data_IF_258119552066
#
_entry.id   IF_258119552066
#
_cell.length_a   1.000
_cell.length_b   1.000
_cell.length_c   1.000
_cell.angle_alpha   90.00
_cell.angle_beta   90.00
_cell.angle_gamma   90.00
#
_symmetry.space_group_name_H-M   'P 1'
#
loop_
_entity.id
_entity.type
_entity.pdbx_description
1 polymer ?
#
# COMPACT_ATOMS: atom_id res chain seq x y z
N UNK A 1 -23.39 12.58 -18.43
CA UNK A 1 -22.46 11.80 -19.64
C UNK A 1 -22.63 11.30 -20.33
N UNK A 2 -22.57 10.07 -20.10
CA UNK A 2 -23.65 8.68 -21.00
C UNK A 2 -24.47 9.50 -22.26
N UNK A 3 -25.76 9.93 -21.71
CA UNK A 3 -26.68 10.53 -23.30
C UNK A 3 -25.81 11.79 -23.81
N UNK A 4 -24.60 12.73 -23.72
CA UNK A 4 -24.45 13.04 -24.66
C UNK A 4 -23.26 12.29 -25.31
N UNK A 5 -22.81 11.76 -24.78
CA UNK A 5 -21.06 10.89 -25.46
C UNK A 5 -22.27 10.17 -26.96
N UNK A 6 -23.73 9.34 -26.22
CA UNK A 6 -24.52 8.66 -26.98
C UNK A 6 -24.69 9.17 -28.16
N UNK A 7 -24.84 10.67 -28.35
CA UNK A 7 -25.53 11.47 -29.15
C UNK A 7 -24.43 12.36 -30.02
N UNK A 8 -23.08 11.65 -29.77
CA UNK A 8 -22.11 12.37 -30.46
C UNK A 8 -21.08 11.42 -31.60
N UNK A 9 -20.94 11.04 -32.52
CA UNK A 9 -20.39 10.03 -33.43
C UNK A 9 -18.93 10.73 -33.60
N UNK A 10 -18.72 11.84 -33.38
CA UNK A 10 -17.47 12.48 -33.10
C UNK A 10 -16.74 12.18 -32.12
N UNK A 11 -15.48 11.44 -32.37
CA UNK A 11 -14.66 10.78 -31.02
C UNK A 11 -13.46 11.64 -30.45
N UNK A 12 -13.77 13.33 -30.90
CA UNK A 12 -13.16 14.19 -30.19
C UNK A 12 -14.07 15.15 -29.74
N UNK A 13 -15.25 15.18 -30.06
CA UNK A 13 -16.00 15.84 -29.14
C UNK A 13 -16.24 15.19 -27.75
N UNK A 14 -16.16 13.62 -27.89
CA UNK A 14 -16.70 12.77 -27.13
C UNK A 14 -15.46 12.77 -26.05
N UNK A 15 -14.51 13.09 -26.27
CA UNK A 15 -12.85 13.02 -25.59
C UNK A 15 -12.88 14.49 -24.70
N UNK A 16 -13.77 15.88 -25.86
CA UNK A 16 -14.04 16.91 -24.88
C UNK A 16 -14.85 16.53 -23.83
N UNK A 17 -16.14 16.22 -24.02
CA UNK A 17 -16.96 15.82 -23.06
C UNK A 17 -16.63 15.02 -21.55
N UNK A 18 -16.16 14.41 -21.76
CA UNK A 18 -15.37 13.56 -20.75
C UNK A 18 -14.13 14.12 -20.08
N UNK A 19 -12.97 14.99 -21.19
CA UNK A 19 -12.74 15.99 -20.02
C UNK A 19 -13.12 16.83 -19.66
N UNK A 20 -13.97 17.42 -19.84
CA UNK A 20 -14.24 18.88 -19.29
C UNK A 20 -15.23 18.48 -18.09
N UNK A 21 -15.69 17.14 -18.06
CA UNK A 21 -16.73 16.33 -16.91
C UNK A 21 -15.48 16.05 -15.78
N UNK A 22 -14.70 15.71 -15.96
CA UNK A 22 -13.33 15.29 -15.25
C UNK A 22 -12.86 16.38 -14.17
N UNK A 23 -12.69 17.69 -15.18
CA UNK A 23 -12.13 19.47 -14.76
C UNK A 23 -13.12 19.96 -13.86
N UNK A 24 -14.66 18.99 -14.18
CA UNK A 24 -15.09 19.78 -13.20
C UNK A 24 -15.54 18.94 -11.39
N UNK A 25 -15.03 17.33 -11.69
CA UNK A 25 -15.24 16.36 -10.78
C UNK A 25 -14.04 16.33 -9.77
N UNK A 26 -12.94 16.44 -10.34
CA UNK A 26 -11.56 16.46 -9.80
C UNK A 26 -10.92 18.06 -9.97
N UNK A 27 -9.98 18.12 -8.57
CA UNK A 27 -9.42 19.01 -8.72
C UNK A 27 -8.30 18.82 -9.79
N UNK A 28 -8.14 19.83 -10.61
CA UNK A 28 -7.32 19.49 -11.90
C UNK A 28 -5.68 20.54 -11.81
N UNK A 29 -5.59 20.98 -10.03
CA UNK A 29 -4.24 22.03 -9.96
C UNK A 29 -3.04 20.37 -10.82
N UNK A 30 -3.10 19.90 -10.52
CA UNK A 30 -1.89 19.23 -11.43
C UNK A 30 -2.05 18.56 -12.51
N UNK A 31 -3.31 18.75 -12.90
CA UNK A 31 -3.14 18.19 -14.35
C UNK A 31 -3.69 19.10 -15.00
N UNK A 32 -3.31 19.44 -16.24
CA UNK A 32 -3.21 20.09 -17.35
C UNK A 32 -5.07 19.73 -18.18
N UNK A 33 -6.04 20.65 -18.48
CA UNK A 33 -6.69 20.29 -18.97
C UNK A 33 -6.80 19.42 -20.36
N UNK A 34 -6.14 19.48 -21.10
CA UNK A 34 -5.46 18.72 -22.13
C UNK A 34 -4.71 17.24 -22.17
N UNK A 35 -4.30 17.07 -20.94
CA UNK A 35 -3.75 16.08 -20.32
C UNK A 35 -4.69 15.16 -19.66
N UNK A 36 -5.92 15.24 -19.03
CA UNK A 36 -7.26 14.61 -18.51
C UNK A 36 -7.76 13.37 -18.96
N UNK A 37 -7.80 13.44 -20.09
CA UNK A 37 -8.45 11.84 -20.41
C UNK A 37 -7.33 10.86 -21.03
N UNK A 38 -5.90 11.61 -21.30
CA UNK A 38 -5.06 10.16 -21.32
C UNK A 38 -5.08 9.75 -20.36
N UNK A 39 -4.08 10.57 -19.07
CA UNK A 39 -4.52 10.29 -17.37
C UNK A 39 -5.64 9.19 -17.34
N UNK A 40 -6.65 9.70 -17.54
CA UNK A 40 -8.14 9.20 -16.87
C UNK A 40 -7.78 7.35 -17.17
N UNK A 41 -7.43 7.26 -19.20
CA UNK A 41 -7.01 6.25 -19.56
C UNK A 41 -6.30 5.46 -19.22
N UNK A 42 -5.03 5.94 -18.69
CA UNK A 42 -3.76 5.20 -17.88
C UNK A 42 -4.10 4.58 -16.35
N UNK A 43 -5.56 5.65 -15.65
CA UNK A 43 -6.04 5.13 -14.88
C UNK A 43 -6.87 3.96 -14.34
N UNK A 44 -7.61 3.71 -15.74
CA UNK A 44 -8.63 2.60 -15.93
C UNK A 44 -7.48 1.59 -15.84
N UNK A 45 -6.55 1.63 -17.09
CA UNK A 45 -5.50 0.36 -17.22
C UNK A 45 -4.94 0.05 -15.77
N UNK A 46 -4.32 1.11 -14.98
CA UNK A 46 -3.66 0.42 -13.80
C UNK A 46 -4.83 -0.22 -13.11
N UNK A 47 -6.16 0.29 -12.87
CA UNK A 47 -7.38 -0.40 -12.62
C UNK A 47 -7.30 -1.63 -13.06
N UNK A 48 -7.28 -1.63 -13.73
CA UNK A 48 -7.82 -3.55 -14.46
C UNK A 48 -6.58 -4.16 -14.35
N UNK A 49 -5.37 -3.94 -14.33
CA UNK A 49 -3.83 -4.43 -13.72
C UNK A 49 -3.98 -4.85 -12.24
N UNK A 50 -4.40 -4.02 -11.26
CA UNK A 50 -4.62 -3.95 -10.34
C UNK A 50 -5.88 -5.37 -10.03
N UNK A 51 -6.85 -5.27 -11.04
CA UNK A 51 -7.65 -6.28 -10.83
C UNK A 51 -6.92 -7.64 -10.66
N UNK A 52 -6.31 -7.64 -12.13
CA UNK A 52 -5.81 -8.89 -12.63
C UNK A 52 -4.77 -9.35 -11.89
N UNK A 53 -3.97 -8.85 -11.29
CA UNK A 53 -2.94 -8.56 -9.99
C UNK A 53 -3.53 -9.52 -9.03
N UNK A 54 -4.79 -8.89 -8.47
CA UNK A 54 -5.06 -9.41 -6.91
C UNK A 54 -5.98 -10.55 -7.67
N UNK A 55 -6.14 -10.78 -8.63
CA UNK A 55 -6.62 -12.55 -9.29
C UNK A 55 -5.73 -13.32 -8.95
N UNK A 56 -4.51 -12.90 -10.31
CA UNK A 56 -3.31 -13.56 -9.64
C UNK A 56 -2.96 -14.10 -8.55
N UNK A 57 -2.99 -13.20 -7.66
CA UNK A 57 -2.21 -13.30 -6.37
C UNK A 57 -2.84 -13.98 -5.40
N UNK A 58 -4.32 -13.77 -5.15
CA UNK A 58 -5.02 -14.48 -4.18
C UNK A 58 -6.07 -15.37 -4.58
N UNK A 59 -6.43 -15.79 -5.95
CA UNK A 59 -7.45 -16.52 -6.16
C UNK A 59 -7.10 -17.72 -6.51
N UNK A 60 -7.31 -19.28 -6.82
CA UNK A 60 -6.94 -19.96 -6.96
C UNK A 60 -7.13 -20.26 -8.66
N UNK A 61 -6.20 -21.35 -9.60
CA UNK A 61 -6.40 -21.37 -10.84
C UNK A 61 -7.58 -22.26 -11.23
N UNK A 62 -7.93 -22.94 -10.37
CA UNK A 62 -9.57 -23.75 -10.61
C UNK A 62 -10.81 -22.37 -11.04
N UNK A 63 -10.88 -21.45 -10.23
CA UNK A 63 -11.55 -20.35 -10.03
C UNK A 63 -11.61 -19.10 -11.51
N UNK A 64 -10.32 -18.95 -11.70
CA UNK A 64 -9.93 -17.57 -12.80
C UNK A 64 -10.57 -18.20 -13.72
N UNK A 65 -11.10 -18.66 -14.62
CA UNK A 65 -11.68 -18.96 -15.53
C UNK A 65 -13.34 -17.29 -15.93
N UNK A 66 -13.86 -18.18 -15.13
CA UNK A 66 -14.72 -16.93 -14.61
C UNK A 66 -14.30 -15.38 -14.76
N UNK A 67 -13.41 -15.22 -14.36
CA UNK A 67 -12.45 -13.83 -15.06
C UNK A 67 -11.69 -13.22 -15.53
N UNK A 68 -11.39 -14.51 -16.61
CA UNK A 68 -10.73 -14.08 -17.93
C UNK A 68 -11.41 -14.71 -19.53
N UNK A 69 -11.06 -13.80 -20.18
CA UNK A 69 -11.78 -13.80 -21.78
C UNK A 69 -12.81 -14.65 -21.93
N UNK A 70 -13.06 -15.85 -21.60
CA UNK A 70 -14.04 -16.88 -21.94
C UNK A 70 -15.18 -16.46 -21.28
N UNK A 71 -15.17 -15.38 -20.89
CA UNK A 71 -17.08 -15.06 -19.82
C UNK A 71 -17.17 -13.68 -19.40
N UNK A 72 -16.06 -12.91 -19.54
CA UNK A 72 -16.26 -11.43 -18.64
C UNK A 72 -15.37 -10.37 -18.85
N UNK A 73 -14.18 -10.25 -19.42
CA UNK A 73 -13.13 -9.51 -19.61
C UNK A 73 -13.46 -8.67 -21.03
N UNK A 74 -13.46 -7.66 -21.05
CA UNK A 74 -13.23 -7.07 -22.79
C UNK A 74 -11.96 -6.26 -21.93
N UNK A 75 -10.83 -5.80 -22.88
CA UNK A 75 -9.48 -5.39 -22.58
C UNK A 75 -9.95 -4.07 -23.41
N UNK A 76 -10.79 -3.10 -23.22
CA UNK A 76 -11.27 -1.64 -23.06
C UNK A 76 -10.69 -0.85 -22.39
N UNK A 77 -9.90 -0.10 -22.00
CA UNK A 77 -9.06 1.15 -21.66
C UNK A 77 -9.67 2.54 -22.21
N UNK A 78 -10.18 2.45 -23.06
CA UNK A 78 -11.04 3.60 -23.78
C UNK A 78 -12.33 3.87 -22.90
N UNK A 79 -12.10 5.74 -22.08
CA UNK A 79 -13.42 5.77 -21.56
C UNK A 79 -14.80 5.76 -22.14
N UNK A 80 -14.81 5.75 -23.58
CA UNK A 80 -16.17 5.96 -24.44
C UNK A 80 -16.50 4.94 -24.74
N UNK A 81 -15.61 3.97 -24.88
CA UNK A 81 -16.47 2.42 -25.06
C UNK A 81 -16.48 1.75 -23.91
N UNK A 82 -16.08 1.63 -22.74
CA UNK A 82 -16.12 1.62 -21.15
C UNK A 82 -17.67 2.14 -20.73
N UNK A 83 -18.36 3.24 -21.23
CA UNK A 83 -19.62 3.84 -21.10
C UNK A 83 -20.43 3.22 -22.17
N UNK A 84 -20.11 3.44 -23.32
CA UNK A 84 -21.42 2.34 -24.24
C UNK A 84 -21.15 1.15 -23.94
N UNK A 85 -20.38 0.47 -23.39
CA UNK A 85 -20.97 -1.13 -22.50
C UNK A 85 -21.68 -0.81 -21.27
N UNK A 86 -21.50 0.17 -20.48
CA UNK A 86 -22.36 0.09 -19.10
C UNK A 86 -23.68 0.63 -19.37
N UNK A 87 -23.52 1.19 -20.41
CA UNK A 87 -24.93 1.57 -20.88
C UNK A 87 -25.58 0.84 -22.02
N UNK A 88 -25.16 -0.18 -22.50
CA UNK A 88 -25.51 -0.55 -24.25
C UNK A 88 -27.26 -1.87 -23.93
N UNK A 89 -27.92 -1.30 -24.82
CA UNK A 89 -28.84 -1.87 -24.14
C UNK A 89 -30.04 -3.64 -25.16
N UNK A 90 -28.44 -3.98 -25.18
CA UNK A 90 -28.50 -5.23 -26.36
C UNK A 90 -28.79 -6.42 -25.41
N UNK A 91 -30.05 -6.99 -25.87
CA UNK A 91 -30.63 -8.51 -25.28
C UNK A 91 -29.64 -8.93 -23.94
N UNK A 92 -30.31 -9.17 -23.07
CA UNK A 92 -30.03 -9.60 -21.61
C UNK A 92 -29.40 -10.94 -21.23
N UNK A 93 -28.65 -11.21 -22.00
CA UNK A 93 -27.62 -12.70 -21.68
C UNK A 93 -26.74 -12.44 -20.96
N UNK A 94 -26.87 -13.16 -19.70
CA UNK A 94 -25.87 -13.27 -18.29
C UNK A 94 -24.53 -12.71 -19.00
N UNK A 95 -23.95 -12.61 -19.91
CA UNK A 95 -22.43 -12.83 -20.21
C UNK A 95 -22.26 -11.23 -20.56
N UNK A 96 -23.32 -10.50 -21.01
CA UNK A 96 -23.58 -8.99 -21.53
C UNK A 96 -23.50 -8.15 -19.73
N UNK A 97 -24.17 -8.69 -18.84
CA UNK A 97 -24.63 -8.43 -17.79
C UNK A 97 -23.20 -8.85 -16.72
N UNK A 98 -22.45 -9.61 -17.03
CA UNK A 98 -21.16 -9.61 -16.24
C UNK A 98 -19.95 -8.66 -16.96
N UNK A 99 -20.40 -8.45 -18.61
CA UNK A 99 -19.02 -7.36 -18.93
C UNK A 99 -19.63 -5.91 -18.72
N UNK A 100 -20.81 -5.54 -18.31
CA UNK A 100 -21.12 -4.51 -18.26
C UNK A 100 -20.60 -4.00 -17.19
N UNK A 101 -21.09 -5.06 -15.93
CA UNK A 101 -20.73 -4.72 -14.42
C UNK A 101 -18.90 -4.88 -14.25
N UNK A 102 -18.06 -5.56 -14.97
CA UNK A 102 -16.87 -5.75 -14.92
C UNK A 102 -16.29 -4.15 -15.61
N UNK A 103 -16.62 -3.51 -16.58
CA UNK A 103 -16.63 -2.43 -17.25
C UNK A 103 -17.38 -1.28 -16.21
N UNK A 104 -18.26 -0.55 -15.34
CA UNK A 104 -18.27 -0.17 -14.51
C UNK A 104 -17.60 -0.45 -13.84
N UNK A 105 -17.13 -1.46 -12.82
CA UNK A 105 -16.12 -1.58 -11.96
C UNK A 105 -14.39 -1.30 -12.55
N UNK A 106 -14.65 -1.38 -13.46
CA UNK A 106 -12.90 -0.63 -13.87
C UNK A 106 -13.01 0.85 -14.26
N UNK A 107 -14.25 1.31 -14.71
CA UNK A 107 -14.38 2.96 -14.95
C UNK A 107 -14.16 3.34 -13.46
N UNK A 108 -14.95 2.60 -12.57
CA UNK A 108 -15.41 3.37 -11.27
C UNK A 108 -14.17 3.56 -10.26
N UNK A 109 -13.02 2.60 -10.22
CA UNK A 109 -11.90 1.99 -9.64
C UNK A 109 -10.81 3.28 -10.82
N UNK A 110 -10.98 3.63 -12.52
CA UNK A 110 -9.94 4.17 -12.71
C UNK A 110 -10.27 5.77 -12.42
N UNK A 111 -11.49 6.07 -12.08
CA UNK A 111 -11.37 7.31 -11.18
C UNK A 111 -10.99 7.47 -9.84
N UNK A 112 -11.26 6.67 -9.04
CA UNK A 112 -10.73 6.62 -7.49
C UNK A 112 -9.02 6.43 -7.33
N UNK A 113 -8.60 5.81 -8.68
CA UNK A 113 -7.10 5.22 -8.76
C UNK A 113 -6.59 6.71 -9.15
N UNK A 114 -7.23 7.42 -10.22
CA UNK A 114 -6.44 8.53 -10.79
C UNK A 114 -6.48 9.61 -9.58
N UNK A 115 -7.46 9.69 -8.29
CA UNK A 115 -7.62 10.77 -7.75
C UNK A 115 -6.44 10.21 -6.42
N UNK A 116 -6.37 9.01 -6.43
CA UNK A 116 -5.07 8.15 -5.41
C UNK A 116 -3.97 8.51 -5.80
N UNK A 117 -4.08 8.54 -7.40
CA UNK A 117 -2.34 9.08 -7.82
C UNK A 117 -1.92 10.53 -7.46
N UNK A 118 -2.86 11.35 -8.05
CA UNK A 118 -2.75 12.10 -7.70
C UNK A 118 -2.42 12.79 -6.13
N UNK A 119 -3.00 12.34 -5.72
CA UNK A 119 -2.92 12.79 -4.18
C UNK A 119 -1.36 12.05 -3.50
N UNK A 120 -0.79 10.85 -4.02
CA UNK A 120 0.38 10.02 -4.14
C UNK A 120 1.15 10.81 -4.05
N UNK A 121 1.47 11.84 -5.59
CA UNK A 121 2.58 12.51 -5.90
C UNK A 121 2.67 13.53 -4.72
N UNK A 122 1.68 13.93 -4.61
CA UNK A 122 1.81 15.25 -3.22
C UNK A 122 2.73 14.28 -1.89
N UNK A 123 1.94 13.11 -1.74
CA UNK A 123 2.45 12.81 -0.27
C UNK A 123 3.96 12.65 -1.07
N UNK A 124 4.52 11.53 -2.28
CA UNK A 124 6.08 11.55 -2.05
C UNK A 124 6.42 12.64 -2.09
N UNK A 125 6.36 14.36 -2.61
CA UNK A 125 7.08 15.32 -2.39
C UNK A 125 7.45 15.43 -1.15
N UNK A 126 6.37 15.66 -0.11
CA UNK A 126 6.13 16.16 1.37
C UNK A 126 6.70 15.16 2.33
N UNK A 127 6.93 14.22 1.62
CA UNK A 127 8.00 12.75 2.54
C UNK A 127 9.39 13.42 2.31
N UNK A 128 9.49 13.31 0.95
CA UNK A 128 10.96 14.01 0.80
C UNK A 128 11.60 15.72 1.68
N UNK A 129 10.43 16.40 1.66
CA UNK A 129 11.03 17.27 2.56
C UNK A 129 11.00 17.00 3.92
N UNK A 130 10.04 15.96 4.39
CA UNK A 130 10.61 16.05 5.66
C UNK A 130 11.86 14.91 6.27
N UNK A 131 11.83 14.01 5.07
CA UNK A 131 13.39 13.31 5.56
C UNK A 131 14.51 14.45 5.11
N UNK A 132 14.35 15.01 4.39
CA UNK A 132 15.28 16.03 4.16
C UNK A 132 15.11 17.02 5.56
N UNK A 133 14.88 17.54 6.07
CA UNK A 133 14.40 17.90 7.49
C UNK A 133 14.78 17.15 8.62
N UNK A 134 14.82 16.17 8.70
CA UNK A 134 14.94 14.86 9.32
C UNK A 134 16.97 14.92 9.51
N UNK A 135 17.73 14.47 8.12
CA UNK A 135 18.98 14.79 8.09
C UNK A 135 19.84 15.90 8.63
N UNK A 136 19.22 17.11 8.47
CA UNK A 136 19.26 18.49 9.30
C UNK A 136 19.32 18.28 10.83
N UNK A 137 18.41 17.68 11.51
CA UNK A 137 18.13 17.92 12.54
C UNK A 137 17.68 17.11 13.92
N UNK A 138 17.97 16.02 12.83
CA UNK A 138 18.09 14.68 13.82
C UNK A 138 19.62 13.88 13.61
N UNK A 139 19.83 13.64 12.22
CA UNK A 139 21.10 13.09 11.94
C UNK A 139 22.28 13.71 12.27
N UNK A 140 23.57 13.44 12.83
CA UNK A 140 24.77 13.60 12.72
C UNK A 140 25.50 13.72 11.03
N UNK A 141 26.11 14.43 10.54
CA UNK A 141 26.84 15.09 9.18
C UNK A 141 28.13 13.92 9.22
N UNK A 142 28.56 13.61 10.06
CA UNK A 142 29.99 12.17 9.85
C UNK A 142 29.49 11.41 9.71
N UNK A 143 28.34 11.01 9.90
CA UNK A 143 27.61 9.78 9.27
C UNK A 143 27.37 10.04 7.52
N UNK A 144 28.29 9.34 7.30
CA UNK A 144 28.78 9.30 5.79
C UNK A 144 27.57 8.11 5.30
N UNK A 145 26.77 9.30 4.06
CA UNK A 145 25.77 8.05 3.43
C UNK A 145 25.87 7.10 2.97
N UNK A 146 26.14 5.68 3.79
CA UNK A 146 26.34 4.54 3.37
C UNK A 146 24.97 3.81 3.09
N UNK A 147 24.36 3.88 1.98
CA UNK A 147 23.73 3.06 1.23
C UNK A 147 24.21 1.34 1.44
N UNK A 148 24.16 1.26 2.90
CA UNK A 148 25.21 -0.53 3.44
C UNK A 148 23.97 -1.10 2.61
N UNK A 149 23.98 -2.34 2.14
CA UNK A 149 23.53 -3.38 2.09
C UNK A 149 23.57 -4.08 3.61
N UNK A 150 22.85 -4.31 4.59
CA UNK A 150 23.30 -3.84 6.04
C UNK A 150 22.99 -6.22 5.91
N UNK A 151 23.89 -6.22 6.18
CA UNK A 151 24.08 -8.21 6.15
C UNK A 151 23.29 -8.09 7.35
N UNK A 152 21.96 -9.19 7.47
CA UNK A 152 21.42 -9.56 8.58
C UNK A 152 21.73 -11.24 8.78
N UNK A 153 21.85 -11.81 9.56
CA UNK A 153 21.81 -13.07 10.38
C UNK A 153 20.57 -13.73 10.63
N UNK A 154 20.18 -14.84 10.12
CA UNK A 154 19.45 -15.63 10.86
C UNK A 154 19.67 -17.12 11.32
N UNK A 155 18.99 -17.26 12.33
CA UNK A 155 19.06 -19.00 12.50
C UNK A 155 18.83 -20.11 12.09
N UNK A 156 19.54 -20.71 11.00
CA UNK A 156 19.28 -21.52 10.61
C UNK A 156 18.48 -23.42 10.73
N UNK A 157 18.29 -23.20 12.23
CA UNK A 157 17.80 -23.62 12.42
C UNK A 157 16.44 -23.66 12.90
N UNK A 158 16.30 -22.13 13.07
CA UNK A 158 15.14 -21.44 13.30
C UNK A 158 14.82 -20.51 12.45
N UNK A 159 14.33 -20.29 11.01
CA UNK A 159 14.78 -19.44 10.21
C UNK A 159 13.69 -18.01 10.42
N UNK A 160 12.38 -17.99 11.20
CA UNK A 160 11.41 -16.97 12.15
C UNK A 160 12.68 -16.06 12.82
N UNK A 161 13.74 -16.64 13.14
CA UNK A 161 14.49 -15.49 14.20
C UNK A 161 15.78 -15.30 13.63
N UNK A 162 15.80 -13.84 13.54
CA UNK A 162 17.19 -13.30 12.93
C UNK A 162 17.63 -12.79 14.50
N UNK A 163 18.74 -12.85 14.48
CA UNK A 163 19.65 -13.07 15.52
C UNK A 163 20.35 -11.51 15.67
N UNK A 164 21.01 -11.16 14.73
CA UNK A 164 21.66 -9.93 14.87
C UNK A 164 22.30 -9.02 13.39
N UNK A 165 22.71 -8.06 13.12
CA UNK A 165 23.52 -7.36 11.93
C UNK A 165 24.89 -8.17 12.03
N UNK A 166 25.11 -8.64 11.06
CA UNK A 166 26.47 -9.42 10.93
C UNK A 166 26.51 -10.15 9.59
N UNK A 167 27.42 -10.15 8.95
CA UNK A 167 27.57 -11.13 7.33
C UNK A 167 28.02 -12.74 7.93
N UNK A 168 27.29 -13.72 6.97
CA UNK A 168 27.55 -14.91 7.27
C UNK A 168 26.85 -15.68 6.39
N UNK A 169 27.50 -17.28 6.63
CA UNK A 169 26.94 -18.41 5.93
C UNK A 169 25.11 -18.08 5.59
N UNK A 170 24.75 -17.53 6.99
CA UNK A 170 23.04 -17.57 6.70
C UNK A 170 22.84 -15.74 7.21
N UNK A 171 23.28 -15.07 6.03
CA UNK A 171 22.97 -13.75 6.31
C UNK A 171 22.10 -13.37 5.09
N UNK A 172 21.14 -12.57 4.42
CA UNK A 172 20.41 -11.60 3.74
C UNK A 172 20.99 -10.62 3.93
N UNK A 173 21.05 -9.86 2.59
CA UNK A 173 21.22 -8.81 2.46
C UNK A 173 19.64 -7.92 2.56
N UNK A 174 20.20 -6.44 3.39
CA UNK A 174 18.38 -5.86 3.38
C UNK A 174 18.81 -4.15 2.85
N UNK A 175 18.78 -4.10 1.76
CA UNK A 175 18.87 -2.35 1.63
C UNK A 175 18.15 -1.48 2.96
N UNK A 176 19.03 -1.01 3.83
CA UNK A 176 18.16 -0.32 4.70
C UNK A 176 18.82 1.01 5.16
N UNK A 177 18.60 2.21 5.30
CA UNK A 177 19.83 3.61 5.54
C UNK A 177 20.44 3.52 6.89
N UNK A 178 21.82 3.64 6.97
CA UNK A 178 22.23 3.48 8.00
C UNK A 178 22.52 5.19 8.59
N UNK A 179 21.83 4.99 9.82
CA UNK A 179 22.17 6.97 10.40
C UNK A 179 22.57 6.46 11.92
N UNK A 180 22.84 7.91 12.41
CA UNK A 180 23.41 8.06 13.68
C UNK A 180 22.65 9.60 14.46
N UNK A 181 22.30 9.23 15.68
CA UNK A 181 21.36 10.50 16.27
C UNK A 181 23.08 10.49 17.40
N UNK A 182 23.38 11.64 17.64
CA UNK A 182 23.73 12.46 18.43
C UNK A 182 23.02 12.59 19.52
N UNK A 183 22.85 12.11 20.83
CA UNK A 183 22.19 12.31 22.23
C UNK A 183 23.06 13.34 23.16
N UNK A 184 22.62 13.98 23.76
CA UNK A 184 23.35 14.78 24.72
C UNK A 184 24.64 13.76 25.22
N UNK A 185 25.72 14.38 26.06
CA UNK A 185 27.37 13.87 26.44
C UNK A 185 27.63 12.95 25.55
N UNK A 186 27.98 13.54 23.90
CA UNK A 186 28.45 12.65 22.93
C UNK A 186 27.88 10.96 22.82
N UNK A 187 26.87 10.91 23.26
CA UNK A 187 26.58 9.52 22.74
C UNK A 187 25.88 9.67 21.49
N UNK A 188 26.18 8.57 20.72
CA UNK A 188 25.93 8.27 19.56
C UNK A 188 25.58 7.46 19.53
N UNK A 189 23.92 7.11 19.01
CA UNK A 189 23.18 5.94 18.79
C UNK A 189 22.72 6.00 17.35
N UNK A 190 23.63 4.40 16.68
CA UNK A 190 23.18 3.75 15.28
C UNK A 190 21.86 3.69 15.44
N UNK A 191 21.19 3.78 14.25
CA UNK A 191 19.94 3.31 13.76
C UNK A 191 19.85 2.63 12.03
N UNK A 192 19.26 2.33 12.02
CA UNK A 192 18.36 2.08 10.56
C UNK A 192 17.45 2.60 10.44
N UNK A 193 17.32 3.45 9.39
CA UNK A 193 16.33 4.21 9.05
C UNK A 193 15.44 3.75 8.00
N UNK A 194 14.12 3.82 7.48
CA UNK A 194 13.76 4.04 6.52
C UNK A 194 12.31 4.86 6.25
N UNK A 195 12.02 5.78 5.25
CA UNK A 195 11.09 6.45 4.90
C UNK A 195 10.21 5.84 3.67
N UNK A 196 9.16 5.44 3.78
CA UNK A 196 8.43 4.58 2.94
C UNK A 196 7.10 5.52 2.38
N UNK A 197 6.65 5.58 1.41
CA UNK A 197 5.64 5.85 0.66
C UNK A 197 4.68 5.06 0.50
N UNK A 198 3.55 4.26 1.11
CA UNK A 198 2.73 3.38 0.47
C UNK A 198 2.72 3.31 -1.06
N UNK A 199 3.01 2.25 -1.86
CA UNK A 199 2.51 2.51 -3.17
C UNK A 199 1.05 2.06 -3.47
N UNK A 200 0.84 3.12 -4.69
CA UNK A 200 -0.41 3.58 -4.84
C UNK A 200 -1.71 2.73 -4.96
N UNK A 201 -0.97 1.31 -5.55
CA UNK A 201 -2.08 0.61 -5.30
C UNK A 201 -2.29 0.07 -3.77
N UNK A 202 -1.40 -0.18 -3.23
CA UNK A 202 -1.59 -0.17 -1.37
C UNK A 202 -2.63 0.89 -1.26
N UNK A 203 -2.54 2.20 -1.11
CA UNK A 203 -3.48 2.93 -0.87
C UNK A 203 -4.66 2.75 -1.55
N UNK A 204 -4.71 3.16 -3.14
CA UNK A 204 -5.67 2.19 -3.74
C UNK A 204 -6.62 1.35 -3.55
N UNK A 205 -6.00 0.24 -2.43
CA UNK A 205 -6.79 -1.16 -2.11
C UNK A 205 -7.28 -0.98 -0.72
N UNK A 206 -6.55 0.41 0.45
CA UNK A 206 -7.02 0.40 1.44
C UNK A 206 -8.26 1.42 0.92
N UNK A 207 -8.60 2.72 0.63
CA UNK A 207 -9.36 3.59 0.07
C UNK A 207 -11.02 2.62 -0.67
N UNK A 208 -10.46 1.84 -1.30
CA UNK A 208 -12.05 0.24 -1.64
C UNK A 208 -11.92 0.13 -0.39
N UNK A 209 -11.21 -0.33 0.79
CA UNK A 209 -12.23 -1.09 1.97
C UNK A 209 -12.67 0.18 2.99
N UNK A 210 -12.39 0.58 2.79
CA UNK A 210 -12.63 1.88 3.56
C UNK A 210 -13.67 2.62 3.73
N UNK A 211 -14.05 3.29 2.45
CA UNK A 211 -15.51 4.71 1.84
C UNK A 211 -16.36 3.58 0.56
N UNK A 212 -16.95 3.80 0.44
CA UNK A 212 -17.90 3.37 -0.92
C UNK A 212 -18.02 5.06 -1.32
N UNK A 213 -18.15 6.04 -0.74
CA UNK A 213 -18.54 7.40 -0.84
C UNK A 213 -17.51 8.30 -1.33
N UNK A 214 -16.48 8.32 -1.01
CA UNK A 214 -15.26 9.36 -0.01
C UNK A 214 -13.82 8.68 -0.39
N UNK A 215 -12.52 9.87 -0.55
CA UNK A 215 -11.11 8.88 -0.82
C UNK A 215 -11.11 9.31 0.93
N UNK A 216 -11.05 8.19 1.64
CA UNK A 216 -10.43 8.36 3.27
C UNK A 216 -8.97 9.23 3.23
N UNK A 217 -8.79 9.48 4.27
CA UNK A 217 -7.31 9.67 4.45
C UNK A 217 -6.92 8.89 4.64
N UNK A 218 -5.36 8.33 3.98
CA UNK A 218 -4.39 6.84 4.54
C UNK A 218 -3.95 7.87 5.87
N UNK A 219 -3.63 7.99 7.00
CA UNK A 219 -3.11 7.97 7.67
C UNK A 219 -1.78 7.65 7.95
N UNK A 220 -1.74 6.42 7.29
CA UNK A 220 -0.18 6.08 7.20
C UNK A 220 0.20 5.76 6.02
N UNK A 221 -0.42 6.77 4.99
CA UNK A 221 0.29 6.45 3.60
C UNK A 221 1.82 6.95 3.35
N UNK A 222 2.21 7.75 4.51
CA UNK A 222 3.65 7.81 4.85
C UNK A 222 4.20 7.25 6.16
N UNK A 223 5.11 6.89 5.97
CA UNK A 223 5.72 6.33 7.43
C UNK A 223 6.90 6.25 7.21
N UNK A 224 7.57 6.65 8.68
CA UNK A 224 9.12 6.37 8.52
C UNK A 224 9.44 5.47 9.66
N UNK A 225 10.47 5.23 9.43
CA UNK A 225 10.58 3.31 10.38
C UNK A 225 12.05 3.59 11.01
N UNK A 226 12.53 3.77 12.31
CA UNK A 226 13.63 3.26 13.14
C UNK A 226 13.64 2.14 13.74
N UNK A 227 15.16 1.58 13.64
CA UNK A 227 14.95 0.19 13.94
C UNK A 227 16.33 0.27 14.75
N UNK A 228 16.82 -0.11 16.13
CA UNK A 228 17.91 -0.12 16.93
C UNK A 228 18.15 -1.08 17.08
N UNK A 229 19.31 -1.53 17.25
CA UNK A 229 19.89 -2.22 18.08
C UNK A 229 19.85 -3.02 19.42
N UNK A 230 19.91 -2.20 20.02
CA UNK A 230 18.90 -2.56 21.37
C UNK A 230 17.37 -1.66 21.91
N UNK A 231 16.78 -2.42 22.84
CA UNK A 231 15.51 -1.72 23.79
C UNK A 231 15.93 -0.24 24.15
N UNK A 232 17.73 -0.56 25.28
CA UNK A 232 17.99 0.91 25.63
C UNK A 232 18.44 1.90 24.35
N UNK A 233 18.69 2.17 23.68
CA UNK A 233 19.22 2.35 22.49
C UNK A 233 17.77 2.94 22.12
N UNK A 234 16.64 2.50 21.91
CA UNK A 234 15.72 2.43 21.40
C UNK A 234 14.72 3.84 22.48
N UNK A 235 14.97 3.31 23.76
CA UNK A 235 14.17 4.22 24.79
C UNK A 235 14.69 5.19 24.93
N UNK A 236 16.06 5.80 24.84
CA UNK A 236 17.07 6.81 24.44
C UNK A 236 17.00 7.68 23.17
N UNK A 237 17.34 7.07 22.45
CA UNK A 237 16.58 7.75 21.43
C UNK A 237 15.64 8.19 21.09
N UNK A 238 14.07 7.53 21.30
CA UNK A 238 12.84 7.64 21.76
C UNK A 238 12.83 9.25 22.65
N UNK A 239 13.00 9.16 23.65
CA UNK A 239 13.41 10.21 24.65
C UNK A 239 13.93 11.19 23.92
N UNK A 240 14.95 11.20 23.30
CA UNK A 240 15.34 12.61 22.44
C UNK A 240 14.75 12.71 21.53
N UNK A 241 13.84 12.10 21.07
CA UNK A 241 13.33 12.31 19.69
C UNK A 241 11.63 13.48 19.92
N UNK A 242 11.41 12.94 20.80
CA UNK A 242 10.41 13.54 21.54
C UNK A 242 10.54 15.09 22.23
N UNK A 243 11.90 14.84 22.79
CA UNK A 243 11.82 16.43 23.24
C UNK A 243 12.46 17.36 22.14
N UNK A 244 13.02 16.89 21.27
CA UNK A 244 14.02 17.64 20.33
C UNK A 244 13.05 17.96 18.79
N UNK A 245 12.70 16.63 18.60
CA UNK A 245 12.47 16.28 17.06
C UNK A 245 10.82 16.54 17.35
N UNK A 246 9.93 15.87 17.93
CA UNK A 246 8.24 15.55 17.87
C UNK A 246 7.77 16.50 18.71
N UNK A 247 8.35 17.36 19.98
CA UNK A 247 8.12 18.68 20.21
C UNK A 247 8.12 20.02 19.62
N UNK A 248 8.74 20.05 18.85
CA UNK A 248 8.82 21.11 17.79
C UNK A 248 8.10 21.14 16.93
N UNK A 249 7.50 22.99 17.65
CA UNK A 249 6.02 23.58 16.56
C UNK A 249 6.67 23.98 15.13
N UNK A 250 7.79 24.31 14.85
CA UNK A 250 8.24 24.27 13.61
C UNK A 250 7.96 23.06 12.53
N UNK A 251 7.73 22.26 12.88
CA UNK A 251 8.20 20.78 12.33
C UNK A 251 6.74 20.17 12.63
N UNK A 252 6.16 19.75 13.80
CA UNK A 252 5.14 19.13 14.27
C UNK A 252 3.89 20.20 14.50
N UNK A 253 2.98 19.73 14.09
CA UNK A 253 1.79 20.46 14.36
C UNK A 253 0.47 20.24 15.12
N UNK A 254 0.65 17.96 15.42
CA UNK A 254 0.22 17.43 15.83
C UNK A 254 0.14 16.14 16.38
N UNK A 255 0.37 15.70 17.44
CA UNK A 255 1.10 14.08 17.73
C UNK A 255 -0.17 13.36 18.24
N UNK A 256 -0.30 12.15 17.61
CA UNK A 256 -1.53 11.31 18.17
C UNK A 256 -0.01 9.93 18.54
N UNK A 257 -0.51 10.00 19.65
CA UNK A 257 0.10 8.40 20.44
C UNK A 257 -0.54 7.29 19.80
N UNK A 258 -0.29 5.96 19.31
CA UNK A 258 -1.09 4.74 19.28
C UNK A 258 -0.47 3.47 19.70
N UNK A 259 -1.03 3.02 20.35
CA UNK A 259 -0.34 1.64 21.42
C UNK A 259 -0.01 1.98 22.37
N UNK A 260 0.51 1.04 23.77
CA UNK A 260 1.00 1.89 25.08
C UNK A 260 1.88 2.74 24.85
N UNK A 261 1.50 3.43 25.04
CA UNK A 261 0.62 4.26 26.11
C UNK A 261 -0.66 5.48 25.56
N UNK A 262 -1.06 5.01 24.94
CA UNK A 262 -1.98 5.78 24.50
C UNK A 262 -3.33 4.64 23.12
N UNK A 263 -3.72 3.48 23.41
CA UNK A 263 -4.04 2.47 22.90
C UNK A 263 -5.28 2.92 21.54
N UNK A 264 -5.07 2.73 20.63
CA UNK A 264 -5.46 1.50 19.66
C UNK A 264 -4.33 1.12 18.90
N UNK A 265 -4.26 0.06 19.30
CA UNK A 265 -3.36 -1.57 18.41
C UNK A 265 -4.66 -1.98 17.53
N UNK A 266 -4.95 -1.56 16.49
CA UNK A 266 -5.66 -2.45 15.35
C UNK A 266 -5.81 -3.76 15.92
N UNK A 267 -7.10 -4.52 16.19
CA UNK A 267 -7.19 -5.77 16.43
C UNK A 267 -6.38 -6.75 15.65
N UNK A 268 -6.09 -6.18 14.22
CA UNK A 268 -5.53 -7.12 13.04
C UNK A 268 -4.23 -7.01 13.20
N UNK A 269 -3.38 -6.19 13.70
CA UNK A 269 -2.26 -6.04 13.91
C UNK A 269 -1.52 -7.24 15.10
N UNK A 270 0.11 -7.42 14.59
CA UNK A 270 0.22 -8.67 15.29
C UNK A 270 0.75 -8.22 16.97
N UNK A 271 0.19 -9.00 17.53
CA UNK A 271 0.43 -8.54 19.13
C UNK A 271 1.73 -8.88 19.77
N UNK A 272 2.60 -9.28 19.10
CA UNK A 272 3.75 -10.73 19.25
C UNK A 272 4.75 -9.27 18.65
N UNK A 273 4.73 -8.94 17.91
CA UNK A 273 6.02 -8.58 16.55
C UNK A 273 5.59 -6.71 16.72
N UNK A 274 4.90 -5.99 17.15
CA UNK A 274 4.25 -4.71 17.25
C UNK A 274 5.57 -3.89 17.23
N UNK A 275 5.88 -2.69 16.50
CA UNK A 275 6.43 -1.50 16.84
C UNK A 275 6.44 -1.31 18.50
N UNK A 276 7.89 -0.79 19.18
CA UNK A 276 7.93 -0.56 20.30
C UNK A 276 6.94 0.50 20.80
N UNK A 277 7.16 1.41 19.95
CA UNK A 277 6.89 3.25 19.90
C UNK A 277 5.99 3.15 18.34
N UNK A 278 4.95 3.28 18.54
CA UNK A 278 3.79 4.20 16.99
C UNK A 278 3.39 4.96 17.30
N UNK A 279 2.93 5.90 16.57
CA UNK A 279 2.40 7.38 16.28
C UNK A 279 2.06 7.81 15.37
N UNK A 280 1.36 8.70 15.50
CA UNK A 280 1.32 9.81 14.33
C UNK A 280 1.57 10.82 14.24
N UNK A 281 2.15 11.50 13.33
CA UNK A 281 3.03 13.10 13.80
C UNK A 281 2.23 13.84 12.50
N UNK A 282 1.48 14.90 12.78
CA UNK A 282 0.87 15.64 11.67
C UNK A 282 2.16 16.82 11.19
N UNK A 283 2.47 16.84 10.42
CA UNK A 283 3.96 17.92 10.13
C UNK A 283 3.09 19.13 9.27
N UNK A 284 3.87 19.97 8.73
CA UNK A 284 3.81 20.87 7.47
C UNK A 284 3.83 20.25 6.11
N UNK A 285 3.92 19.14 6.26
CA UNK A 285 4.07 17.87 4.86
C UNK A 285 3.09 16.85 5.21
N UNK A 286 2.07 17.16 6.13
CA UNK A 286 1.24 16.14 6.30
C UNK A 286 1.20 15.32 7.07
N UNK A 287 0.17 14.17 6.92
CA UNK A 287 0.18 13.18 7.79
C UNK A 287 1.29 11.60 8.27
N UNK A 288 2.08 11.57 8.87
CA UNK A 288 3.37 10.66 9.14
C UNK A 288 3.22 9.81 10.07
N UNK A 289 3.13 8.61 10.15
CA UNK A 289 3.33 7.50 10.72
C UNK A 289 4.65 7.35 11.23
N UNK A 290 5.17 6.99 12.62
CA UNK A 290 6.36 6.83 13.02
C UNK A 290 6.51 5.35 13.90
N UNK A 291 7.49 4.77 13.47
CA UNK A 291 7.48 3.70 13.79
C UNK A 291 8.66 3.41 14.52
N UNK A 292 9.34 3.20 15.73
CA UNK A 292 10.19 2.77 16.42
C UNK A 292 10.37 1.39 16.86
N UNK A 293 10.89 0.45 16.50
CA UNK A 293 11.10 -1.08 16.91
C UNK A 293 12.59 -1.57 16.81
N UNK A 294 13.01 -2.48 18.12
CA UNK A 294 14.26 -2.50 18.03
C UNK A 294 14.09 -4.02 16.58
N UNK A 295 15.18 -4.51 16.49
CA UNK A 295 15.82 -5.20 15.48
C UNK A 295 14.91 -6.59 15.73
N UNK A 296 15.04 -7.02 16.52
CA UNK A 296 14.15 -8.33 17.17
C UNK A 296 12.67 -8.13 16.47
N UNK A 297 11.85 -7.33 17.45
CA UNK A 297 10.55 -6.80 16.54
C UNK A 297 10.21 -6.64 15.37
N UNK A 298 11.48 -5.76 14.78
CA UNK A 298 11.23 -5.38 12.92
C UNK A 298 11.06 -6.78 12.38
N UNK A 299 12.52 -7.32 12.90
CA UNK A 299 13.00 -8.78 11.78
C UNK A 299 12.05 -9.98 12.09
N UNK A 300 11.34 -10.34 13.16
CA UNK A 300 10.66 -11.56 13.37
C UNK A 300 9.37 -11.24 12.96
N UNK A 301 8.92 -9.52 12.57
CA UNK A 301 7.64 -8.90 12.14
C UNK A 301 6.91 -9.43 10.90
N UNK A 302 8.48 -8.76 9.78
CA UNK A 302 8.16 -9.12 8.96
C UNK A 302 8.69 -10.61 7.70
N UNK A 303 8.94 -11.55 8.70
CA UNK A 303 8.82 -12.88 8.36
C UNK A 303 8.52 -13.92 9.23
N UNK A 304 7.26 -13.50 9.73
CA UNK A 304 6.52 -14.78 10.62
C UNK A 304 5.66 -15.80 9.36
N UNK A 305 5.16 -16.98 10.27
CA UNK A 305 4.50 -17.34 9.36
C UNK A 305 3.20 -17.47 9.88
N UNK A 306 3.14 -16.76 11.11
CA UNK A 306 1.63 -16.87 11.71
C UNK A 306 0.61 -16.23 11.21
N UNK A 307 -0.26 -15.75 12.11
CA UNK A 307 -1.78 -14.73 11.29
C UNK A 307 -1.26 -12.93 11.03
N UNK A 308 -0.10 -12.88 11.75
CA UNK A 308 0.60 -11.56 11.71
C UNK A 308 0.96 -11.29 10.30
N UNK A 309 1.49 -12.52 9.77
CA UNK A 309 2.35 -12.03 8.26
C UNK A 309 1.80 -11.22 7.26
N UNK A 310 1.84 -10.68 7.05
CA UNK A 310 1.47 -9.54 5.67
C UNK A 310 0.87 -9.88 4.46
N UNK A 311 1.02 -11.21 4.42
CA UNK A 311 0.41 -11.79 3.08
C UNK A 311 -0.95 -12.37 3.69
N UNK A 312 -1.20 -13.13 4.77
CA UNK A 312 -1.82 -13.43 5.36
C UNK A 312 -3.40 -12.17 6.10
N UNK A 313 -2.58 -11.12 6.55
CA UNK A 313 -3.33 -10.10 6.76
C UNK A 313 -3.91 -9.61 5.38
N UNK A 314 -3.12 -9.40 3.97
CA UNK A 314 -3.76 -9.24 2.82
C UNK A 314 -4.82 -10.29 2.46
N UNK A 315 -4.77 -10.83 2.66
CA UNK A 315 -5.86 -12.29 2.04
C UNK A 315 -7.15 -11.76 2.86
N UNK A 316 -7.19 -11.60 4.21
CA UNK A 316 -8.39 -10.71 4.50
C UNK A 316 -9.10 -9.59 3.95
N UNK A 317 -8.10 -8.66 3.71
CA UNK A 317 -8.31 -7.58 3.21
C UNK A 317 -9.25 -7.97 1.70
N UNK A 318 -8.14 -8.06 1.10
CA UNK A 318 -8.75 -8.68 -0.88
C UNK A 318 -9.87 -9.45 -0.72
N UNK A 319 -10.13 -10.58 0.12
CA UNK A 319 -11.26 -10.99 0.53
C UNK A 319 -12.69 -10.22 0.16
N UNK A 320 -12.66 -8.97 0.66
CA UNK A 320 -14.09 -8.23 0.76
C UNK A 320 -14.35 -7.24 -0.63
N UNK A 321 -12.99 -7.10 -1.33
CA UNK A 321 -12.56 -6.57 -2.59
C UNK A 321 -12.86 -7.48 -3.94
N UNK A 322 -12.88 -8.69 -3.47
CA UNK A 322 -13.11 -9.68 -4.66
C UNK A 322 -14.30 -10.08 -4.66
N UNK A 323 -15.23 -9.79 -3.39
CA UNK A 323 -16.89 -10.24 -3.58
C UNK A 323 -17.36 -8.92 -3.97
N UNK A 324 -17.31 -7.54 -4.26
CA UNK A 324 -16.81 -6.47 -4.28
C UNK A 324 -16.61 -6.95 -6.21
N UNK A 325 -15.92 -6.95 -6.66
CA UNK A 325 -15.72 -6.69 -8.05
C UNK A 325 -15.93 -8.22 -8.95
N UNK A 326 -16.16 -9.27 -7.69
CA UNK A 326 -16.51 -10.54 -8.98
C UNK A 326 -18.48 -11.36 -7.85
N UNK A 327 -19.20 -10.23 -8.12
CA UNK A 327 -20.35 -11.12 -6.90
C UNK A 327 -20.69 -12.26 -7.14
N UNK A 328 -20.91 -12.88 -6.32
CA UNK A 328 -21.80 -14.72 -6.19
C UNK A 328 -22.93 -14.66 -7.08
N UNK A 329 -23.71 -13.42 -7.29
CA UNK A 329 -25.16 -13.17 -7.71
C UNK A 329 -24.80 -13.84 -9.29
N UNK A 330 -23.46 -12.72 -9.76
CA UNK A 330 -23.73 -12.80 -11.04
C UNK A 330 -22.30 -13.35 -11.50
N UNK A 331 -21.31 -13.87 -11.01
CA UNK A 331 -19.77 -14.80 -11.18
C UNK A 331 -20.12 -16.48 -10.91
N UNK A 332 -20.90 -16.27 -10.04
CA UNK A 332 -21.05 -17.90 -9.25
C UNK A 332 -19.87 -18.43 -8.09
N UNK A 333 -19.14 -17.24 -7.93
CA UNK A 333 -18.40 -17.33 -6.94
C UNK A 333 -18.78 -17.51 -5.48
N UNK A 334 -18.34 -18.71 -4.23
CA UNK A 334 -18.92 -18.82 -3.78
C UNK A 334 -17.52 -18.28 -2.54
N UNK A 335 -17.62 -16.88 -2.30
CA UNK A 335 -16.01 -16.44 -1.49
C UNK A 335 -16.34 -16.80 -0.03
N UNK A 336 -17.70 -17.16 0.42
CA UNK A 336 -17.71 -17.60 2.24
C UNK A 336 -17.29 -19.13 2.28
N UNK A 337 -17.49 -19.94 1.13
CA UNK A 337 -17.64 -20.86 1.61
C UNK A 337 -16.26 -21.85 2.24
N UNK A 338 -16.30 -22.60 3.48
CA UNK A 338 -14.94 -23.43 3.49
C UNK A 338 -13.86 -23.58 3.10
N UNK A 339 -14.15 -24.36 1.84
CA UNK A 339 -13.51 -24.95 0.77
C UNK A 339 -12.87 -23.53 -0.04
N UNK A 340 -13.28 -22.13 -0.32
CA UNK A 340 -12.58 -21.41 -1.29
C UNK A 340 -11.79 -20.55 -0.02
N UNK A 341 -12.25 -20.33 1.33
CA UNK A 341 -11.51 -19.85 2.43
C UNK A 341 -10.02 -21.00 2.60
N UNK A 342 -10.53 -22.05 2.88
CA UNK A 342 -8.84 -22.92 3.10
C UNK A 342 -7.77 -22.83 1.62
N UNK A 343 -8.77 -23.26 0.32
CA UNK A 343 -7.55 -23.07 -0.35
C UNK A 343 -7.14 -21.72 -0.64
N UNK A 344 -7.58 -20.90 -0.45
CA UNK A 344 -6.62 -19.32 -0.63
C UNK A 344 -6.10 -18.88 0.40
N UNK A 345 -6.44 -19.47 1.85
CA UNK A 345 -5.16 -19.56 2.54
C UNK A 345 -3.93 -19.92 2.37
N UNK A 346 -4.34 -21.82 2.14
CA UNK A 346 -2.77 -22.36 1.33
C UNK A 346 -2.47 -22.08 0.66
N UNK A 347 -2.79 -21.30 -0.22
CA UNK A 347 -2.23 -20.23 -1.18
C UNK A 347 -1.37 -19.64 -1.10
N UNK A 348 -1.65 -18.91 0.76
CA UNK A 348 -0.63 -17.73 0.54
C UNK A 348 0.60 -18.29 1.76
N UNK A 349 0.37 -19.40 2.47
CA UNK A 349 1.21 -20.23 3.11
C UNK A 349 2.25 -20.76 2.30
N UNK A 350 1.71 -21.33 1.14
CA UNK A 350 2.68 -21.93 0.35
C UNK A 350 3.39 -20.62 -0.89
N UNK A 351 2.99 -19.67 -0.72
CA UNK A 351 3.75 -18.84 -1.25
C UNK A 351 4.97 -18.07 -0.02
N UNK A 352 4.47 -17.96 1.11
CA UNK A 352 5.31 -17.78 2.39
C UNK A 352 6.32 -18.77 2.37
N UNK A 353 6.26 -20.15 2.35
CA UNK A 353 7.51 -21.14 2.74
C UNK A 353 7.97 -20.90 0.93
N UNK A 354 7.70 -20.68 0.04
CA UNK A 354 8.18 -20.59 -1.29
C UNK A 354 9.12 -19.40 -1.02
N UNK A 355 9.05 -18.43 -0.51
CA UNK A 355 10.01 -16.97 -0.48
C UNK A 355 10.86 -17.49 0.86
N UNK A 356 10.33 -18.28 1.59
CA UNK A 356 11.55 -18.95 2.39
C UNK A 356 12.22 -19.90 1.80
N UNK A 357 12.04 -20.72 0.73
CA UNK A 357 12.71 -21.76 0.40
C UNK A 357 13.86 -21.29 -0.45
N UNK A 358 13.58 -20.08 -1.22
CA UNK A 358 14.36 -19.45 -2.31
C UNK A 358 15.50 -18.23 -1.46
N UNK A 359 15.23 -18.40 -0.45
CA UNK A 359 16.74 -17.94 0.70
C UNK A 359 17.85 -18.10 0.69
N UNK A 360 19.04 -18.07 0.14
CA UNK A 360 20.38 -18.82 0.02
C UNK A 360 20.39 -19.87 0.67
N UNK A 361 20.48 -20.93 0.15
CA UNK A 361 21.02 -22.70 0.97
C UNK A 361 22.28 -22.60 1.19
N UNK A 362 23.20 -21.78 1.49
CA UNK A 362 24.78 -22.30 1.11
C UNK A 362 25.42 -22.28 2.75
#
# INVERSE_FOLDING_TARGET
>A
MYKKIEKVNDKDKAIEIITNWLAKTIDTSDIEVKHMYQEFTQAIESARTFIKSMVREFVPSTMKYLMSSDGASDNTNDPIDLLKMVFSSENDLMINRMRSFSSLVAWSFGMRYLLTDIDNRKIKGRLKKFTTWLEKHLFTDDGSEHFANTDVTYDPKDKKRFLEFGSGPNSIAVALWFRQIEIANNITIETLFTARTKQTLDIFRKVLLKSLGEIPQVDDAQGITFVFKTEKDLELAYAFMMNKIFANPAAIIDLRLNGQDGKETNGKSSKNFAPKRRFIAKTFAGTIEVQLSDFKHFFDGEFSEGEENHHLYRLRQVRQLLKMIFPTELFKLHWDSPETQFIMQELQLNRIRTNFAKMPQN
#
